data_IF_917334150640
#
_entry.id   IF_917334150640
#
_cell.length_a   1.000
_cell.length_b   1.000
_cell.length_c   1.000
_cell.angle_alpha   90.00
_cell.angle_beta   90.00
_cell.angle_gamma   90.00
#
_symmetry.space_group_name_H-M   'P 1'
#
loop_
_entity.id
_entity.type
_entity.pdbx_description
1 polymer ?
#
# COMPACT_ATOMS: atom_id res chain seq x y z
N UNK A 1 39.72 10.57 -5.85
CA UNK A 1 38.44 11.20 -4.62
C UNK A 1 38.37 9.72 -3.61
N UNK A 2 37.44 9.95 -2.13
CA UNK A 2 38.04 8.40 -1.57
C UNK A 2 36.25 8.23 -1.75
N UNK A 3 36.23 7.15 -2.01
CA UNK A 3 34.65 6.33 -2.70
C UNK A 3 33.76 6.31 -1.24
N UNK A 4 32.77 7.22 -1.35
CA UNK A 4 31.76 7.68 -0.70
C UNK A 4 31.00 6.30 -0.72
N UNK A 5 30.77 5.74 0.73
CA UNK A 5 29.26 4.30 0.71
C UNK A 5 28.00 4.76 0.92
N UNK A 6 27.29 4.60 -0.49
CA UNK A 6 26.03 5.15 -0.07
C UNK A 6 24.72 3.62 0.09
N UNK A 7 23.86 3.97 1.10
CA UNK A 7 22.97 2.74 1.93
C UNK A 7 21.53 3.38 1.23
N UNK A 8 21.37 4.14 0.38
CA UNK A 8 19.45 3.94 0.43
C UNK A 8 19.33 4.03 -1.15
N UNK A 9 18.14 3.48 -1.64
CA UNK A 9 17.68 3.13 -2.67
C UNK A 9 16.96 4.53 -3.19
N UNK A 10 17.01 4.86 -4.25
CA UNK A 10 16.34 6.41 -4.79
C UNK A 10 15.48 6.27 -5.60
N UNK A 11 14.23 7.15 -5.16
CA UNK A 11 13.02 6.69 -5.54
C UNK A 11 13.30 6.60 -7.25
N UNK A 12 12.62 6.09 -7.94
CA UNK A 12 12.40 5.75 -9.48
C UNK A 12 11.99 6.93 -10.43
N UNK A 13 12.20 7.41 -11.61
CA UNK A 13 11.83 8.21 -12.30
C UNK A 13 10.38 8.09 -12.76
N UNK A 14 10.53 6.32 -12.96
CA UNK A 14 9.42 6.32 -13.21
C UNK A 14 8.36 4.77 -12.61
N UNK A 15 7.34 5.75 -12.44
CA UNK A 15 6.77 5.32 -11.45
C UNK A 15 6.09 3.68 -11.43
N UNK A 16 7.07 2.60 -12.22
CA UNK A 16 6.37 1.05 -12.93
C UNK A 16 5.77 0.42 -11.29
N UNK A 17 6.74 0.29 -10.48
CA UNK A 17 6.45 -0.11 -9.53
C UNK A 17 6.31 1.00 -8.26
N UNK A 18 5.27 1.18 -6.98
CA UNK A 18 5.48 2.34 -6.51
C UNK A 18 6.92 2.19 -5.02
N UNK A 19 6.98 2.96 -4.22
CA UNK A 19 8.41 3.40 -3.97
C UNK A 19 7.63 2.51 -2.96
N UNK A 20 8.52 1.66 -1.85
CA UNK A 20 8.50 0.51 -1.10
C UNK A 20 8.34 1.47 0.39
N UNK A 21 8.99 2.17 0.38
CA UNK A 21 9.30 3.58 1.77
C UNK A 21 7.84 3.71 1.91
N UNK A 22 7.22 4.61 1.36
CA UNK A 22 5.93 5.27 1.14
C UNK A 22 5.00 3.85 1.17
N UNK A 23 4.94 2.56 1.24
CA UNK A 23 3.95 1.34 1.26
C UNK A 23 4.15 1.28 3.00
N UNK A 24 5.78 1.29 3.11
CA UNK A 24 5.76 1.34 5.02
C UNK A 24 5.25 2.23 5.56
N UNK A 25 5.05 3.34 5.40
CA UNK A 25 4.95 4.47 5.77
C UNK A 25 3.05 4.55 6.01
N UNK A 26 2.87 3.67 4.80
CA UNK A 26 0.98 3.57 4.87
C UNK A 26 1.37 2.55 6.12
N UNK A 27 1.66 1.36 5.97
CA UNK A 27 1.53 0.49 7.28
C UNK A 27 1.82 0.56 8.52
N UNK A 28 2.22 2.36 8.51
CA UNK A 28 2.61 2.82 9.96
C UNK A 28 3.92 2.65 10.46
N UNK A 29 4.74 2.05 9.38
CA UNK A 29 6.38 1.61 10.20
C UNK A 29 7.41 3.09 9.24
N UNK A 30 8.31 3.30 9.83
CA UNK A 30 9.05 4.23 9.59
C UNK A 30 9.92 3.97 8.13
N UNK A 31 8.97 4.67 7.17
CA UNK A 31 9.48 4.65 5.58
C UNK A 31 11.08 5.08 5.42
N UNK A 32 12.22 4.88 4.77
CA UNK A 32 13.61 4.74 4.25
C UNK A 32 13.89 4.20 5.59
N UNK A 33 15.62 4.13 5.32
CA UNK A 33 16.66 4.14 5.78
C UNK A 33 16.98 4.93 7.26
N UNK A 34 16.72 5.87 6.91
CA UNK A 34 16.81 7.16 8.43
C UNK A 34 15.61 6.60 9.20
N UNK A 35 14.39 6.25 9.13
CA UNK A 35 13.19 5.89 10.14
C UNK A 35 13.91 5.08 10.02
N UNK A 36 14.15 3.71 9.82
CA UNK A 36 14.29 2.44 10.87
C UNK A 36 15.52 2.53 11.33
N UNK A 37 16.67 3.11 11.03
CA UNK A 37 18.02 3.26 11.97
C UNK A 37 17.59 3.63 13.18
N UNK A 38 16.50 5.03 13.15
CA UNK A 38 16.05 5.68 14.04
C UNK A 38 15.41 4.86 15.09
N UNK A 39 14.51 3.99 14.40
CA UNK A 39 13.41 2.72 15.06
C UNK A 39 14.21 2.40 16.05
N UNK A 40 15.49 1.39 15.14
CA UNK A 40 16.21 0.57 15.91
C UNK A 40 17.01 0.56 16.80
N UNK A 41 17.40 2.02 16.53
CA UNK A 41 18.56 2.22 18.28
C UNK A 41 17.92 2.78 19.26
N UNK A 42 16.42 3.03 19.33
CA UNK A 42 15.37 3.19 20.37
C UNK A 42 14.96 1.77 21.31
N UNK A 43 15.28 0.19 19.87
CA UNK A 43 14.55 -1.01 20.24
C UNK A 43 16.15 -1.18 20.86
N UNK A 44 17.30 -1.39 20.72
CA UNK A 44 18.84 -1.67 21.16
C UNK A 44 19.76 -0.31 21.83
N UNK A 45 19.35 0.48 22.28
CA UNK A 45 19.95 0.61 23.09
C UNK A 45 20.84 1.56 22.94
N UNK A 46 21.51 1.16 21.31
CA UNK A 46 22.69 1.31 20.83
C UNK A 46 23.13 3.11 20.27
N UNK A 47 24.06 3.39 20.78
CA UNK A 47 24.70 4.82 19.92
C UNK A 47 24.51 5.19 18.63
N UNK A 48 23.27 5.94 17.86
CA UNK A 48 22.53 5.71 16.58
C UNK A 48 24.08 6.61 15.76
N UNK A 49 23.90 6.04 14.64
CA UNK A 49 24.37 7.07 13.54
C UNK A 49 23.77 8.93 13.70
N UNK A 50 24.04 9.77 13.81
CA UNK A 50 23.15 10.96 13.44
C UNK A 50 22.29 10.84 12.08
N UNK A 51 20.84 11.18 12.58
CA UNK A 51 19.94 10.77 11.07
C UNK A 51 20.23 11.91 10.44
N UNK A 52 21.01 13.06 10.13
CA UNK A 52 21.18 14.07 9.08
C UNK A 52 22.55 12.72 8.51
N UNK A 53 23.30 12.25 9.10
CA UNK A 53 24.22 11.54 8.68
C UNK A 53 23.64 10.11 8.14
N UNK A 54 22.66 9.61 8.09
CA UNK A 54 21.39 8.88 8.02
C UNK A 54 21.62 9.21 6.73
N UNK A 55 20.45 10.07 6.68
CA UNK A 55 19.86 10.82 5.24
C UNK A 55 20.91 11.64 4.35
N UNK A 56 22.07 11.60 5.01
CA UNK A 56 23.25 12.00 3.59
C UNK A 56 23.90 10.48 3.27
N UNK A 57 23.76 9.46 3.72
CA UNK A 57 24.19 8.51 3.26
C UNK A 57 23.27 7.64 2.17
N UNK A 58 21.91 8.34 2.44
CA UNK A 58 21.34 7.65 1.19
C UNK A 58 21.44 8.55 -0.20
N UNK A 59 21.30 10.13 0.10
CA UNK A 59 21.25 11.15 -0.60
C UNK A 59 22.91 11.13 -1.44
N UNK A 60 24.02 11.30 -0.70
CA UNK A 60 25.01 12.40 -0.99
C UNK A 60 26.11 10.87 -0.97
N UNK A 61 26.48 9.92 -0.27
CA UNK A 61 27.05 8.85 0.08
C UNK A 61 28.06 9.45 1.49
N UNK A 62 28.63 8.78 2.17
CA UNK A 62 29.04 9.35 3.89
C UNK A 62 30.21 8.70 3.68
N UNK A 63 31.10 8.94 4.37
CA UNK A 63 32.99 8.30 4.89
C UNK A 63 32.66 6.94 5.09
N UNK A 64 33.39 6.06 5.01
CA UNK A 64 33.90 4.69 4.95
C UNK A 64 33.22 4.90 6.90
N UNK A 65 33.78 5.39 7.63
CA UNK A 65 34.10 5.68 9.03
C UNK A 65 32.33 5.43 8.98
N UNK A 66 31.50 6.30 8.76
CA UNK A 66 30.39 6.62 9.00
C UNK A 66 29.57 5.56 8.64
N UNK A 67 30.04 5.20 7.14
CA UNK A 67 29.37 3.91 6.44
C UNK A 67 29.52 2.49 7.39
N UNK A 68 30.62 2.28 8.05
CA UNK A 68 30.77 1.17 9.15
C UNK A 68 30.03 1.35 10.20
N UNK A 69 29.62 2.45 10.52
CA UNK A 69 28.59 2.65 12.19
C UNK A 69 27.26 2.20 11.57
N UNK A 70 26.65 2.60 10.09
CA UNK A 70 25.41 2.37 9.46
C UNK A 70 25.83 0.75 9.50
N UNK A 71 26.47 0.03 9.37
CA UNK A 71 26.58 -1.15 9.22
C UNK A 71 26.51 -2.21 10.01
N UNK A 72 27.24 -1.42 11.45
CA UNK A 72 26.78 -2.34 12.37
C UNK A 72 25.87 -2.24 12.93
N UNK A 73 25.09 -1.32 12.71
CA UNK A 73 23.79 -1.47 13.47
C UNK A 73 22.57 -2.32 12.92
N UNK A 74 22.95 -1.93 11.35
CA UNK A 74 21.91 -3.19 10.44
C UNK A 74 22.12 -4.63 10.55
N UNK A 75 23.36 -4.81 10.71
CA UNK A 75 24.00 -6.06 11.23
C UNK A 75 23.71 -6.67 12.53
N UNK A 76 23.40 -5.83 13.60
CA UNK A 76 22.54 -6.27 14.84
C UNK A 76 21.79 -6.94 14.72
N UNK A 77 20.40 -6.48 13.73
CA UNK A 77 19.44 -7.26 14.12
C UNK A 77 19.23 -7.90 12.58
N UNK A 78 20.17 -8.51 12.15
CA UNK A 78 19.69 -9.92 10.95
C UNK A 78 19.78 -10.92 11.36
N UNK A 79 18.86 -11.50 11.43
CA UNK A 79 18.81 -13.04 11.72
C UNK A 79 20.04 -13.60 10.41
N UNK A 80 20.75 -14.96 10.51
CA UNK A 80 21.52 -15.58 10.04
C UNK A 80 20.87 -15.79 8.29
N UNK A 81 19.62 -16.18 8.13
CA UNK A 81 19.16 -16.23 6.82
C UNK A 81 18.47 -14.59 6.83
N UNK A 82 18.60 -14.19 7.05
CA UNK A 82 18.77 -12.46 6.35
C UNK A 82 19.78 -12.16 5.62
N UNK A 83 20.53 -12.83 6.49
CA UNK A 83 21.93 -12.15 6.20
C UNK A 83 22.76 -13.02 4.56
N UNK A 84 22.31 -14.24 5.02
CA UNK A 84 22.77 -15.22 3.61
C UNK A 84 21.86 -14.49 2.42
N UNK A 85 20.30 -14.23 2.45
CA UNK A 85 19.59 -13.46 1.61
C UNK A 85 20.25 -12.17 1.18
N UNK A 86 20.59 -10.98 1.73
CA UNK A 86 21.36 -9.83 1.60
C UNK A 86 22.84 -10.14 0.85
N UNK A 87 23.44 -11.12 1.13
CA UNK A 87 24.24 -11.23 0.29
C UNK A 87 24.50 -12.35 -0.43
N UNK A 88 23.23 -12.69 -0.66
CA UNK A 88 23.33 -13.55 -1.74
C UNK A 88 23.29 -13.30 -3.56
N UNK A 89 23.96 -14.23 -3.86
CA UNK A 89 24.15 -13.98 -5.89
C UNK A 89 22.54 -13.65 -6.32
N UNK A 90 21.42 -14.27 -5.88
CA UNK A 90 19.96 -13.62 -6.10
C UNK A 90 19.97 -12.34 -6.45
N UNK A 91 20.78 -11.46 -5.41
CA UNK A 91 20.16 -9.69 -5.73
C UNK A 91 21.11 -9.23 -6.29
N UNK A 92 22.20 -9.85 -6.94
CA UNK A 92 23.65 -9.17 -7.97
C UNK A 92 22.96 -8.41 -9.19
N UNK A 93 22.25 -9.31 -9.65
CA UNK A 93 21.37 -8.10 -10.67
C UNK A 93 20.53 -6.40 -10.26
N UNK A 94 20.12 -6.89 -9.22
CA UNK A 94 19.40 -5.33 -8.82
C UNK A 94 20.70 -4.30 -7.87
N UNK A 95 21.78 -4.98 -7.37
CA UNK A 95 22.65 -4.33 -6.40
C UNK A 95 23.62 -4.07 -7.68
N UNK A 96 24.18 -4.27 -9.11
CA UNK A 96 25.07 -3.71 -9.61
C UNK A 96 24.29 -3.00 -10.36
N UNK A 97 22.92 -2.26 -10.39
CA UNK A 97 22.48 -1.22 -11.28
C UNK A 97 22.45 0.01 -10.38
N UNK A 98 22.76 0.98 -11.34
CA UNK A 98 23.11 2.25 -11.10
C UNK A 98 21.88 3.17 -11.23
N UNK A 99 21.55 2.24 -11.37
CA UNK A 99 19.96 2.65 -11.79
C UNK A 99 18.74 2.80 -10.97
N UNK A 100 18.39 3.65 -10.14
CA UNK A 100 17.42 3.62 -9.50
C UNK A 100 16.02 2.77 -9.72
N UNK A 101 15.72 1.93 -8.91
CA UNK A 101 14.66 0.53 -9.45
C UNK A 101 14.02 0.81 -7.81
N UNK A 102 12.49 0.28 -7.87
CA UNK A 102 11.99 0.38 -6.47
C UNK A 102 11.91 -1.59 -6.82
N UNK A 103 12.16 -2.61 -7.46
CA UNK A 103 12.09 -3.63 -7.31
C UNK A 103 12.49 -4.50 -6.23
N UNK A 104 13.93 -3.89 -6.47
CA UNK A 104 14.82 -4.22 -4.65
C UNK A 104 14.15 -4.29 -3.49
N UNK A 105 14.02 -2.99 -3.36
CA UNK A 105 13.32 -2.46 -2.01
C UNK A 105 12.31 -3.55 -1.66
N UNK A 106 11.12 -3.59 -2.84
CA UNK A 106 10.30 -4.73 -2.48
C UNK A 106 10.61 -5.79 -2.14
N UNK A 107 11.90 -6.66 -3.00
CA UNK A 107 11.84 -7.72 -2.85
C UNK A 107 12.12 -7.98 -1.33
N UNK A 108 13.64 -7.35 -0.96
CA UNK A 108 14.21 -6.77 0.37
C UNK A 108 13.26 -6.95 1.61
N UNK A 109 12.18 -6.21 1.45
CA UNK A 109 10.93 -5.84 2.10
C UNK A 109 9.85 -7.01 2.22
N UNK A 110 9.04 -7.92 1.36
CA UNK A 110 8.48 -9.15 1.01
C UNK A 110 9.69 -10.09 1.98
N UNK A 111 10.95 -10.39 1.67
CA UNK A 111 11.20 -11.39 2.24
C UNK A 111 11.80 -11.43 3.43
N UNK A 112 11.92 -10.31 3.80
CA UNK A 112 12.36 -9.84 5.42
C UNK A 112 11.10 -9.89 6.07
N UNK A 113 9.62 -9.84 6.15
CA UNK A 113 8.69 -9.91 6.51
C UNK A 113 8.26 -11.67 6.31
N UNK A 114 8.53 -12.64 4.83
CA UNK A 114 8.82 -13.97 4.94
C UNK A 114 9.47 -14.11 6.26
N UNK A 115 11.02 -14.22 6.24
CA UNK A 115 11.66 -14.86 6.99
C UNK A 115 11.43 -14.63 8.56
N UNK A 116 10.81 -13.14 8.85
CA UNK A 116 10.31 -13.18 10.43
C UNK A 116 9.11 -13.71 10.45
N UNK A 117 8.14 -13.85 9.73
CA UNK A 117 6.79 -15.01 9.96
C UNK A 117 7.65 -16.49 9.78
N UNK A 118 7.91 -17.16 8.58
CA UNK A 118 8.31 -18.59 8.52
C UNK A 118 9.09 -18.93 9.45
N UNK A 119 10.38 -18.30 9.82
CA UNK A 119 11.65 -18.13 10.02
C UNK A 119 12.35 -19.49 10.01
N UNK A 120 12.27 -20.16 8.53
CA UNK A 120 12.67 -20.97 7.53
C UNK A 120 12.42 -20.67 5.86
N UNK A 121 12.91 -21.51 5.11
CA UNK A 121 12.42 -21.50 3.89
C UNK A 121 10.95 -22.18 3.37
N UNK A 122 10.05 -21.51 3.57
CA UNK A 122 9.12 -21.62 3.44
C UNK A 122 8.96 -21.59 1.61
N UNK A 123 7.96 -22.28 1.31
CA UNK A 123 7.89 -21.88 -0.69
C UNK A 123 7.36 -20.41 -0.63
N UNK A 124 7.47 -20.18 -1.37
CA UNK A 124 6.78 -18.91 -2.11
C UNK A 124 5.68 -18.07 -2.19
N UNK A 125 5.12 -17.12 -1.43
CA UNK A 125 3.90 -16.41 -1.57
C UNK A 125 3.68 -16.41 -3.21
N UNK A 126 2.09 -16.70 -3.59
CA UNK A 126 1.40 -15.55 -4.26
C UNK A 126 1.78 -14.21 -4.15
N UNK A 127 1.68 -13.47 -3.09
CA UNK A 127 2.40 -11.86 -3.50
C UNK A 127 4.19 -11.90 -3.37
N UNK A 128 4.51 -12.42 -3.01
CA UNK A 128 6.11 -12.74 -3.41
C UNK A 128 6.45 -12.95 -4.44
N UNK A 129 5.95 -14.25 -5.34
CA UNK A 129 6.22 -14.53 -6.92
C UNK A 129 5.53 -13.42 -7.32
N UNK A 130 4.27 -12.33 -7.16
CA UNK A 130 3.86 -10.94 -7.77
C UNK A 130 5.19 -10.06 -7.91
N UNK A 131 5.44 -10.01 -6.37
CA UNK A 131 6.38 -8.84 -6.66
C UNK A 131 7.60 -9.20 -6.97
N UNK A 132 8.49 -10.40 -7.10
CA UNK A 132 9.42 -10.69 -7.87
C UNK A 132 9.36 -10.12 -9.22
N UNK A 133 8.11 -10.78 -9.90
CA UNK A 133 7.78 -10.81 -11.49
C UNK A 133 7.64 -9.59 -11.85
N UNK A 134 7.36 -8.05 -10.97
CA UNK A 134 7.35 -7.03 -11.17
C UNK A 134 8.98 -6.43 -10.97
N UNK A 135 10.06 -7.07 -9.90
CA UNK A 135 11.23 -6.42 -9.62
C UNK A 135 11.74 -7.12 -11.02
N UNK A 136 11.29 -8.01 -11.17
CA UNK A 136 11.91 -8.46 -13.02
C UNK A 136 12.09 -8.04 -14.36
N UNK A 137 10.59 -7.53 -14.39
CA UNK A 137 10.33 -6.21 -15.33
C UNK A 137 10.67 -5.15 -15.23
N UNK A 138 10.89 -4.43 -13.86
CA UNK A 138 11.41 -3.29 -14.29
C UNK A 138 13.16 -3.22 -14.45
N UNK A 139 13.64 -4.05 -13.79
CA UNK A 139 14.91 -4.39 -14.42
C UNK A 139 15.31 -4.82 -16.17
N UNK A 140 14.38 -5.62 -16.65
CA UNK A 140 14.43 -5.93 -18.04
C UNK A 140 14.53 -4.58 -18.30
N UNK A 141 13.47 -3.37 -18.16
CA UNK A 141 12.76 -2.35 -18.71
C UNK A 141 14.01 -1.44 -18.78
N UNK A 142 14.61 -1.16 -17.96
CA UNK A 142 15.70 -0.50 -17.27
C UNK A 142 17.27 -0.97 -18.27
N UNK A 143 17.64 -2.44 -18.53
CA UNK A 143 18.57 -3.15 -18.88
C UNK A 143 17.83 -2.22 -20.68
N UNK A 144 17.23 -2.49 -21.38
CA UNK A 144 16.67 -1.47 -22.51
C UNK A 144 17.09 -0.15 -22.92
N UNK A 145 16.65 0.61 -21.75
CA UNK A 145 16.59 1.69 -21.41
C UNK A 145 18.35 2.11 -21.81
N UNK A 146 19.26 1.02 -21.07
CA UNK A 146 20.37 1.48 -20.92
C UNK A 146 20.94 1.01 -22.82
N UNK A 147 20.37 0.01 -23.34
CA UNK A 147 21.26 -0.69 -24.40
C UNK A 147 20.61 0.49 -26.00
N UNK A 148 19.40 1.30 -25.17
CA UNK A 148 19.09 2.61 -26.39
C UNK A 148 20.17 3.67 -26.11
N UNK A 149 20.43 3.88 -25.02
CA UNK A 149 21.15 4.90 -24.59
C UNK A 149 23.08 4.50 -25.11
N UNK A 150 23.12 3.14 -25.00
CA UNK A 150 24.83 2.97 -25.58
C UNK A 150 24.75 3.30 -27.18
N UNK A 151 23.42 2.96 -27.82
CA UNK A 151 23.41 2.98 -29.11
C UNK A 151 24.30 4.02 -29.63
N UNK A 152 24.40 5.22 -29.36
CA UNK A 152 24.82 6.64 -29.10
C UNK A 152 23.50 7.10 -29.82
N UNK A 153 22.18 7.03 -29.77
CA UNK A 153 21.13 7.86 -30.02
C UNK A 153 21.45 9.24 -29.73
N UNK A 154 21.02 10.40 -30.32
CA UNK A 154 21.28 11.74 -29.61
C UNK A 154 19.80 11.59 -29.17
N UNK A 155 19.67 12.73 -28.26
CA UNK A 155 18.68 12.92 -27.02
C UNK A 155 17.09 12.82 -27.79
N UNK A 156 17.18 13.70 -28.84
CA UNK A 156 15.29 13.41 -29.62
C UNK A 156 15.11 11.76 -29.77
N UNK A 157 16.40 11.40 -30.28
CA UNK A 157 16.13 9.51 -30.89
C UNK A 157 16.07 8.73 -29.69
N UNK A 158 17.00 9.04 -28.46
CA UNK A 158 16.27 8.35 -27.31
C UNK A 158 14.45 8.31 -26.51
N UNK A 159 14.78 9.94 -26.95
CA UNK A 159 13.27 9.88 -26.06
C UNK A 159 12.54 9.18 -26.64
N UNK A 160 12.15 9.33 -27.77
CA UNK A 160 11.30 8.79 -29.39
C UNK A 160 11.75 7.58 -28.69
N UNK A 161 12.60 6.60 -28.57
CA UNK A 161 12.32 4.92 -28.72
C UNK A 161 11.99 4.93 -27.50
N UNK A 162 12.64 5.23 -26.19
CA UNK A 162 12.15 4.88 -25.04
C UNK A 162 10.69 5.00 -25.00
N UNK A 163 10.22 6.52 -25.71
CA UNK A 163 8.70 6.22 -25.35
C UNK A 163 7.82 4.93 -26.02
N UNK A 164 7.94 4.74 -26.98
CA UNK A 164 8.18 3.41 -27.64
C UNK A 164 8.15 2.41 -27.02
N UNK A 165 9.08 2.28 -26.57
CA UNK A 165 9.45 0.79 -25.54
C UNK A 165 8.27 1.03 -24.54
N UNK A 166 8.12 1.82 -23.81
CA UNK A 166 7.76 2.20 -22.75
C UNK A 166 6.14 2.35 -22.87
N UNK A 167 5.67 2.57 -24.09
CA UNK A 167 4.10 1.74 -24.60
C UNK A 167 4.21 1.50 -24.65
N UNK A 168 4.52 0.20 -25.75
CA UNK A 168 4.67 -1.20 -25.70
C UNK A 168 4.60 -2.49 -24.13
N UNK A 169 5.42 -1.87 -23.20
CA UNK A 169 6.02 -2.11 -21.95
C UNK A 169 4.21 -1.94 -21.10
N UNK A 170 3.78 -0.68 -21.13
CA UNK A 170 3.18 -0.54 -19.70
C UNK A 170 1.51 -1.11 -20.28
N UNK A 171 1.28 -1.17 -21.76
CA UNK A 171 -0.03 -2.21 -22.22
C UNK A 171 0.91 -3.57 -22.25
N UNK A 172 1.74 -4.46 -22.14
CA UNK A 172 1.08 -5.67 -21.87
C UNK A 172 2.11 -6.12 -20.16
N UNK A 173 2.36 -5.16 -19.92
CA UNK A 173 2.76 -5.22 -18.36
C UNK A 173 1.69 -5.27 -17.30
N UNK A 174 0.68 -4.05 -17.42
CA UNK A 174 -0.36 -3.08 -17.06
C UNK A 174 -1.82 -2.99 -17.61
N UNK A 175 -3.15 -3.40 -16.61
CA UNK A 175 -4.15 -2.99 -16.78
C UNK A 175 -4.77 -1.80 -17.19
N UNK A 176 -3.68 -0.47 -17.22
CA UNK A 176 -4.21 0.61 -17.77
C UNK A 176 -4.53 0.48 -19.41
N UNK A 177 -5.42 1.02 -19.60
CA UNK A 177 -6.15 1.69 -21.03
C UNK A 177 -4.97 1.83 -21.90
N UNK A 178 -5.01 1.27 -23.47
CA UNK A 178 -3.94 2.46 -23.91
C UNK A 178 -4.32 3.50 -24.55
N UNK A 179 -5.42 3.82 -24.43
CA UNK A 179 -5.65 5.63 -24.58
C UNK A 179 -5.22 6.38 -22.98
N UNK A 180 -4.97 6.20 -21.89
CA UNK A 180 -4.29 6.32 -20.79
C UNK A 180 -2.87 6.66 -20.64
N UNK A 181 -2.39 5.54 -21.52
CA UNK A 181 -0.72 5.21 -21.65
C UNK A 181 -0.21 6.01 -22.98
N UNK A 182 -1.25 6.07 -23.87
CA UNK A 182 -0.58 7.10 -24.95
C UNK A 182 -0.40 8.77 -24.59
N UNK A 183 -1.76 9.13 -23.63
CA UNK A 183 -2.25 10.10 -23.64
C UNK A 183 -0.91 10.53 -22.72
N UNK A 184 -0.22 9.84 -21.46
CA UNK A 184 0.07 10.30 -20.83
C UNK A 184 1.66 10.13 -21.06
N UNK A 185 1.86 9.57 -21.98
CA UNK A 185 3.28 9.71 -22.35
C UNK A 185 3.59 10.94 -23.45
N UNK A 186 2.55 11.00 -24.34
CA UNK A 186 2.28 11.84 -25.04
C UNK A 186 2.89 13.50 -24.04
N UNK A 187 1.79 13.22 -23.12
CA UNK A 187 2.12 14.47 -21.97
C UNK A 187 3.47 14.77 -21.65
N UNK A 188 4.11 13.64 -21.14
CA UNK A 188 5.74 13.85 -21.27
C UNK A 188 6.37 14.47 -22.08
N UNK A 189 6.45 14.03 -23.09
CA UNK A 189 7.21 14.43 -24.58
C UNK A 189 6.61 15.92 -24.45
N UNK A 190 5.86 16.73 -24.65
CA UNK A 190 5.23 18.26 -24.63
C UNK A 190 5.31 18.84 -23.68
N UNK A 191 5.45 18.15 -22.06
CA UNK A 191 5.43 18.89 -21.37
C UNK A 191 6.50 20.36 -21.41
N UNK A 192 8.12 19.76 -21.65
CA UNK A 192 8.83 20.88 -21.55
C UNK A 192 9.03 21.41 -22.55
N UNK A 193 7.91 21.91 -23.21
CA UNK A 193 7.64 22.76 -24.63
C UNK A 193 6.56 23.72 -24.13
N UNK A 194 5.78 22.87 -23.12
CA UNK A 194 4.19 23.58 -22.81
C UNK A 194 4.47 24.88 -22.00
N UNK A 195 3.81 25.99 -21.77
CA UNK A 195 3.90 26.85 -20.84
C UNK A 195 2.28 27.08 -20.37
N UNK A 196 2.28 27.95 -19.44
CA UNK A 196 0.95 28.56 -19.08
C UNK A 196 -0.54 27.09 -18.42
N UNK A 197 -1.72 27.21 -19.41
CA UNK A 197 -2.64 26.49 -18.96
C UNK A 197 -2.29 25.11 -18.93
N UNK A 198 -1.60 25.33 -20.87
CA UNK A 198 -1.54 23.90 -21.42
C UNK A 198 -0.65 23.01 -20.81
N UNK A 199 0.68 23.67 -20.03
CA UNK A 199 2.04 23.04 -19.06
C UNK A 199 0.68 22.18 -18.10
N UNK A 200 -0.10 22.94 -17.52
CA UNK A 200 -0.38 21.90 -16.03
C UNK A 200 -1.71 21.27 -16.55
N UNK A 201 -2.18 21.24 -17.59
CA UNK A 201 -3.16 20.36 -18.47
C UNK A 201 -2.20 18.77 -18.84
N UNK A 202 -0.87 18.90 -19.09
CA UNK A 202 0.37 18.19 -19.78
C UNK A 202 0.26 17.51 -18.39
N UNK A 203 0.72 18.21 -17.35
CA UNK A 203 1.12 17.67 -15.99
C UNK A 203 0.12 17.12 -15.56
N UNK A 204 -1.05 17.09 -15.26
CA UNK A 204 -2.39 16.06 -15.26
C UNK A 204 -2.68 15.05 -15.62
N UNK A 205 -2.69 14.54 -17.47
CA UNK A 205 -2.29 13.88 -17.81
C UNK A 205 -1.32 12.75 -17.62
N UNK A 206 0.14 13.11 -17.65
CA UNK A 206 0.80 12.67 -16.90
C UNK A 206 0.41 11.94 -15.42
N UNK A 207 0.48 12.63 -14.58
CA UNK A 207 0.10 12.36 -13.66
C UNK A 207 -1.42 11.47 -13.40
N UNK A 208 -2.39 11.71 -13.71
CA UNK A 208 -3.51 10.60 -14.10
C UNK A 208 -3.13 8.91 -14.31
N UNK A 209 -2.02 9.35 -15.59
CA UNK A 209 -0.90 7.82 -15.92
C UNK A 209 -0.47 7.52 -14.43
N UNK A 210 0.50 8.22 -14.01
CA UNK A 210 1.37 7.38 -13.07
C UNK A 210 0.01 6.89 -11.94
N UNK A 211 -0.58 7.78 -11.62
CA UNK A 211 -1.33 7.49 -10.70
C UNK A 211 -2.23 5.68 -11.39
N UNK A 212 -2.98 5.97 -12.10
CA UNK A 212 -3.29 4.74 -12.74
C UNK A 212 -2.53 3.54 -12.56
N UNK A 213 -0.99 3.46 -12.62
CA UNK A 213 -0.58 2.49 -12.43
C UNK A 213 0.09 1.87 -11.08
N UNK A 214 0.11 2.73 -9.89
CA UNK A 214 0.29 2.78 -9.26
C UNK A 214 -1.32 1.88 -8.47
N UNK A 215 -2.36 2.68 -8.84
CA UNK A 215 -3.82 1.24 -8.97
C UNK A 215 -3.40 0.28 -8.95
N UNK A 216 -2.78 0.09 -10.71
CA UNK A 216 -2.81 -1.07 -10.86
C UNK A 216 -1.74 -2.11 -10.26
N UNK A 217 -0.91 -1.29 -9.93
CA UNK A 217 0.41 -2.26 -8.53
C UNK A 217 -0.84 -2.88 -7.60
N UNK A 218 -1.50 -1.71 -6.91
CA UNK A 218 -1.90 -1.86 -5.54
C UNK A 218 -3.09 -3.01 -5.70
N UNK A 219 -3.66 -2.87 -6.50
CA UNK A 219 -5.00 -4.32 -7.29
C UNK A 219 -4.27 -5.55 -7.02
N UNK A 220 -3.64 -5.74 -7.95
CA UNK A 220 -2.91 -6.77 -8.23
C UNK A 220 -2.13 -7.63 -6.93
N UNK A 221 -1.60 -6.60 -6.20
CA UNK A 221 -1.29 -6.71 -4.22
C UNK A 221 -2.14 -7.32 -3.41
N UNK A 222 -3.34 -6.74 -3.64
CA UNK A 222 -4.53 -7.34 -3.40
C UNK A 222 -5.07 -8.62 -3.16
N UNK A 223 -4.69 -8.35 -4.64
CA UNK A 223 -5.31 -9.79 -5.63
C UNK A 223 -4.49 -11.11 -5.13
N UNK A 224 -3.44 -10.90 -5.04
CA UNK A 224 -2.01 -11.56 -4.41
C UNK A 224 -2.25 -12.08 -2.91
N UNK A 225 -2.41 -11.23 -1.94
CA UNK A 225 -2.41 -11.43 -0.77
C UNK A 225 -4.03 -12.24 -0.42
N UNK A 226 -4.91 -11.82 -1.36
CA UNK A 226 -6.39 -12.49 -1.51
C UNK A 226 -6.16 -13.67 -1.00
N UNK A 227 -5.59 -14.55 -2.39
CA UNK A 227 -4.67 -15.69 -2.86
C UNK A 227 -3.94 -16.64 -2.25
N UNK A 228 -3.25 -15.72 -1.21
CA UNK A 228 -2.45 -16.53 0.04
C UNK A 228 -3.21 -16.44 1.38
N UNK A 229 -4.28 -15.54 1.69
CA UNK A 229 -4.96 -15.71 2.32
C UNK A 229 -5.68 -17.41 2.29
N UNK A 230 -6.60 -16.97 1.09
CA UNK A 230 -7.51 -18.19 0.73
C UNK A 230 -6.33 -19.50 0.75
N UNK A 231 -5.20 -19.60 -0.03
CA UNK A 231 -4.35 -20.90 0.37
C UNK A 231 -4.47 -21.05 2.21
N UNK A 232 -3.97 -20.14 2.66
CA UNK A 232 -4.08 -20.21 4.42
C UNK A 232 -5.22 -20.92 4.74
N UNK A 233 -6.59 -20.02 4.60
CA UNK A 233 -7.71 -20.64 5.10
C UNK A 233 -8.15 -22.36 4.71
N UNK A 234 -7.30 -22.50 3.34
CA UNK A 234 -7.94 -23.98 2.68
C UNK A 234 -7.09 -25.03 3.42
N UNK A 235 -5.96 -24.41 3.85
CA UNK A 235 -4.86 -25.50 4.73
C UNK A 235 -5.27 -25.58 6.07
N UNK A 236 -5.83 -24.37 6.64
CA UNK A 236 -6.26 -24.92 7.97
C UNK A 236 -6.86 -25.33 8.81
N UNK A 237 -8.33 -24.74 8.16
CA UNK A 237 -9.76 -25.14 8.20
C UNK A 237 -10.28 -25.71 7.42
N UNK A 238 -11.22 -26.81 7.61
CA UNK A 238 -12.44 -27.13 6.15
C UNK A 238 -13.09 -26.28 5.89
N UNK A 239 -13.15 -25.46 4.60
CA UNK A 239 -14.45 -24.47 4.62
C UNK A 239 -15.42 -24.89 4.18
N UNK A 240 -16.48 -24.89 4.11
CA UNK A 240 -17.80 -25.31 3.57
C UNK A 240 -18.30 -25.03 1.91
N UNK A 241 -19.24 -25.46 1.37
CA UNK A 241 -19.01 -24.57 -0.17
C UNK A 241 -19.14 -23.89 -0.72
N UNK A 242 -20.11 -23.10 0.34
CA UNK A 242 -20.95 -21.65 0.48
C UNK A 242 -19.63 -20.73 0.61
N UNK A 243 -19.16 -20.84 1.90
CA UNK A 243 -17.89 -19.75 2.08
C UNK A 243 -16.56 -20.27 0.47
N UNK A 244 -16.09 -21.21 0.49
CA UNK A 244 -15.32 -21.65 -0.84
C UNK A 244 -16.13 -21.00 -2.13
N UNK A 245 -17.27 -20.79 -2.05
CA UNK A 245 -17.88 -20.32 -3.61
C UNK A 245 -18.05 -18.03 -3.17
N UNK A 246 -17.98 -18.38 -2.02
CA UNK A 246 -17.90 -16.48 -1.77
C UNK A 246 -16.81 -15.97 -1.34
N UNK A 247 -15.41 -16.26 -0.88
CA UNK A 247 -13.91 -16.30 -1.16
C UNK A 247 -14.29 -16.45 -3.20
N UNK A 248 -14.37 -17.04 -3.69
CA UNK A 248 -14.14 -16.62 -5.01
C UNK A 248 -14.57 -15.93 -5.52
N UNK A 249 -15.67 -15.73 -5.45
CA UNK A 249 -16.76 -14.45 -5.83
C UNK A 249 -16.18 -13.08 -5.43
N UNK A 250 -15.91 -12.85 -4.27
CA UNK A 250 -15.84 -11.82 -2.93
C UNK A 250 -14.27 -11.34 -3.08
N UNK A 251 -13.81 -11.76 -3.04
CA UNK A 251 -12.56 -12.47 -2.15
C UNK A 251 -12.29 -11.78 -0.87
N UNK A 252 -11.14 -11.51 0.01
CA UNK A 252 -10.95 -10.69 0.85
C UNK A 252 -11.14 -9.16 1.08
N UNK A 253 -11.50 -9.04 -0.20
CA UNK A 253 -11.02 -7.89 0.02
C UNK A 253 -11.59 -6.43 -1.01
N UNK A 254 -12.69 -7.73 -1.98
CA UNK A 254 -14.29 -6.84 -2.58
C UNK A 254 -15.04 -5.72 -1.76
N UNK A 255 -15.20 -6.06 -0.77
CA UNK A 255 -16.07 -5.37 0.26
C UNK A 255 -15.89 -4.05 0.32
N UNK A 256 -14.15 -3.51 0.30
CA UNK A 256 -13.84 -2.54 0.30
C UNK A 256 -13.69 -1.12 -1.09
N UNK A 257 -13.98 -2.06 -2.26
CA UNK A 257 -13.93 -1.08 -2.81
C UNK A 257 -13.91 0.50 -2.86
N UNK A 258 -13.53 1.33 -3.22
CA UNK A 258 -13.59 2.72 -3.36
C UNK A 258 -15.18 2.66 -4.36
N UNK A 259 -15.78 4.09 -4.27
CA UNK A 259 -17.12 4.39 -4.86
C UNK A 259 -17.45 5.96 -5.48
N UNK A 260 -17.37 6.28 -6.09
CA UNK A 260 -17.09 8.06 -6.36
C UNK A 260 -18.62 7.94 -6.99
N UNK A 261 -19.63 8.92 -6.29
CA UNK A 261 -21.73 9.10 -6.68
C UNK A 261 -21.33 10.25 -7.68
N UNK A 262 -20.57 10.82 -8.33
CA UNK A 262 -20.13 12.10 -8.86
C UNK A 262 -19.58 13.37 -8.11
N UNK A 263 -20.16 13.39 -6.49
CA UNK A 263 -19.75 14.78 -5.64
C UNK A 263 -19.06 14.22 -5.02
N UNK A 264 -19.09 13.00 -4.13
CA UNK A 264 -18.48 12.10 -3.36
C UNK A 264 -17.63 11.08 -3.59
N UNK A 265 -16.56 10.86 -2.30
CA UNK A 265 -15.65 9.60 -2.90
C UNK A 265 -15.98 8.78 -1.43
N UNK A 266 -16.82 7.93 -1.80
CA UNK A 266 -16.88 6.57 -0.49
C UNK A 266 -15.45 6.29 -0.70
N UNK A 267 -14.58 6.07 0.39
CA UNK A 267 -13.83 5.30 1.13
C UNK A 267 -13.63 4.10 1.34
N UNK A 268 -12.79 3.09 1.35
CA UNK A 268 -12.62 1.59 1.29
C UNK A 268 -13.11 1.70 2.87
N UNK A 269 -12.86 1.99 3.85
CA UNK A 269 -13.68 1.95 5.23
C UNK A 269 -15.01 1.95 5.48
N UNK A 270 -15.03 3.18 4.87
CA UNK A 270 -16.90 3.40 4.84
C UNK A 270 -17.41 2.42 3.88
N UNK A 271 -16.88 1.71 2.56
CA UNK A 271 -17.36 0.22 2.14
C UNK A 271 -17.94 -0.46 2.43
N UNK A 272 -16.38 -1.20 3.54
CA UNK A 272 -16.62 -2.15 4.65
C UNK A 272 -17.41 -2.48 5.39
N UNK A 273 -17.25 -0.87 6.28
CA UNK A 273 -18.43 -0.80 7.32
C UNK A 273 -19.59 -0.83 6.58
N UNK A 274 -19.76 -0.42 5.54
CA UNK A 274 -21.45 -0.64 5.06
C UNK A 274 -21.98 -1.79 4.60
N UNK A 275 -20.94 -2.72 4.23
CA UNK A 275 -21.60 -4.12 3.93
C UNK A 275 -21.63 -4.78 5.28
N UNK A 276 -20.55 -4.59 6.63
CA UNK A 276 -20.88 -4.96 7.74
C UNK A 276 -21.90 -4.93 7.93
N UNK A 277 -22.77 -3.73 8.08
CA UNK A 277 -23.95 -3.29 8.80
C UNK A 277 -24.99 -3.53 8.06
N UNK A 278 -24.72 -3.78 6.47
CA UNK A 278 -25.85 -4.88 5.99
C UNK A 278 -26.12 -6.48 6.17
N UNK A 279 -25.00 -6.68 6.56
CA UNK A 279 -24.84 -8.45 6.96
C UNK A 279 -24.86 -8.46 8.28
N UNK A 280 -25.29 -7.32 9.11
CA UNK A 280 -24.91 -7.72 10.95
C UNK A 280 -26.09 -8.31 11.14
N UNK A 281 -27.05 -8.56 10.61
CA UNK A 281 -28.66 -9.38 11.21
C UNK A 281 -28.75 -10.37 10.12
N UNK A 282 -28.88 -11.88 10.84
CA UNK A 282 -29.30 -12.91 9.83
C UNK A 282 -31.16 -12.38 8.89
N UNK A 283 -31.23 -11.42 8.98
CA UNK A 283 -32.99 -10.75 9.04
C UNK A 283 -32.16 -10.39 7.55
N UNK A 284 -31.02 -9.92 7.72
CA UNK A 284 -29.98 -8.47 6.39
C UNK A 284 -30.80 -7.45 6.79
N UNK A 285 -31.41 -6.51 8.02
CA UNK A 285 -31.57 -5.53 8.50
C UNK A 285 -30.80 -4.70 8.66
N UNK A 286 -30.72 -3.70 7.47
CA UNK A 286 -29.69 -2.46 7.66
C UNK A 286 -29.36 -2.11 8.90
N UNK A 287 -28.35 -2.30 9.52
CA UNK A 287 -28.06 -1.50 10.92
C UNK A 287 -27.92 -0.04 11.08
N UNK A 288 -28.53 1.01 11.69
CA UNK A 288 -27.96 2.12 11.69
C UNK A 288 -27.04 2.50 11.61
N UNK A 289 -26.07 3.93 11.58
CA UNK A 289 -25.06 4.47 11.38
C UNK A 289 -24.68 4.78 13.22
N UNK A 290 -25.91 5.27 13.79
CA UNK A 290 -25.50 5.44 15.20
C UNK A 290 -25.32 4.16 16.23
N UNK A 291 -25.80 2.58 15.51
CA UNK A 291 -25.56 1.35 16.13
C UNK A 291 -24.18 1.13 16.13
N UNK A 292 -23.83 1.08 15.01
CA UNK A 292 -22.32 1.22 14.80
C UNK A 292 -21.24 1.81 15.81
N UNK A 293 -21.84 3.29 15.48
CA UNK A 293 -20.74 4.07 16.71
C UNK A 293 -21.24 3.77 17.61
N UNK A 294 -22.26 2.69 18.37
CA UNK A 294 -22.09 2.17 19.76
C UNK A 294 -21.06 1.82 20.33
N UNK A 295 -20.41 0.98 18.87
CA UNK A 295 -19.40 -0.10 19.05
C UNK A 295 -18.08 0.16 19.23
N UNK A 296 -17.82 1.74 19.09
CA UNK A 296 -16.42 2.43 19.43
C UNK A 296 -16.17 2.51 20.70
N UNK A 297 -14.56 2.84 21.29
CA UNK A 297 -13.83 2.67 22.38
C UNK A 297 -14.69 4.09 22.99
N UNK A 298 -14.82 3.98 24.47
CA UNK A 298 -14.75 5.51 24.56
C UNK A 298 -13.40 6.73 24.52
N UNK A 299 -13.97 7.48 23.74
CA UNK A 299 -13.13 8.51 23.56
C UNK A 299 -12.26 8.75 24.92
N UNK A 300 -12.87 8.81 25.95
CA UNK A 300 -12.12 9.39 27.14
C UNK A 300 -11.73 8.16 27.92
N UNK A 301 -11.75 6.66 27.90
CA UNK A 301 -11.08 5.64 28.72
C UNK A 301 -12.10 5.24 30.07
N UNK A 302 -12.68 6.19 30.22
CA UNK A 302 -13.95 6.27 31.50
C UNK A 302 -14.98 6.10 31.43
N UNK A 303 -15.37 5.27 32.38
CA UNK A 303 -17.02 4.68 32.67
C UNK A 303 -17.57 5.85 32.63
N UNK A 304 -19.08 6.10 32.20
CA UNK A 304 -19.85 7.25 32.73
C UNK A 304 -19.94 7.69 34.12
N UNK A 305 -19.89 6.61 35.16
CA UNK A 305 -19.93 6.82 36.37
C UNK A 305 -18.49 7.10 36.69
N UNK A 306 -17.20 7.09 36.24
CA UNK A 306 -15.98 7.04 37.23
C UNK A 306 -15.38 8.53 37.37
N UNK A 307 -15.89 9.09 36.03
CA UNK A 307 -15.31 10.63 35.76
C UNK A 307 -16.01 11.96 35.84
N UNK A 308 -16.37 12.41 37.04
CA UNK A 308 -17.50 13.09 36.50
C UNK A 308 -17.09 14.07 37.18
N UNK A 309 -17.61 15.88 36.34
CA UNK A 309 -17.68 17.15 36.96
C UNK A 309 -18.50 17.34 37.89
N UNK A 310 -18.59 18.08 38.83
CA UNK A 310 -19.43 18.22 39.69
C UNK A 310 -20.92 18.60 39.97
N UNK A 311 -20.97 19.24 38.24
CA UNK A 311 -22.14 19.47 37.80
C UNK A 311 -22.86 18.65 36.99
N UNK A 312 -22.35 17.61 36.31
CA UNK A 312 -22.77 17.19 34.93
C UNK A 312 -23.29 15.27 35.64
N UNK A 313 -24.51 15.52 34.83
CA UNK A 313 -25.27 14.12 35.34
C UNK A 313 -24.75 12.76 34.38
N UNK A 314 -25.40 11.67 34.74
CA UNK A 314 -24.50 10.36 34.15
C UNK A 314 -25.19 10.65 32.79
N UNK A 315 -26.85 11.19 32.52
CA UNK A 315 -27.77 11.19 31.21
C UNK A 315 -26.70 11.96 30.08
N UNK A 316 -26.42 12.92 31.09
CA UNK A 316 -25.72 14.35 30.18
C UNK A 316 -24.22 14.04 29.45
N UNK A 317 -23.70 12.90 30.21
CA UNK A 317 -22.56 12.54 29.93
C UNK A 317 -22.78 10.99 29.10
N UNK A 318 -23.17 10.09 29.06
CA UNK A 318 -23.76 8.75 28.05
C UNK A 318 -24.20 10.08 26.86
N UNK A 319 -24.75 10.76 26.60
CA UNK A 319 -25.16 11.52 25.38
C UNK A 319 -23.83 12.35 24.66
N UNK A 320 -23.03 12.77 25.36
CA UNK A 320 -21.70 13.48 25.54
C UNK A 320 -21.11 12.66 24.59
N UNK A 321 -21.01 11.14 25.27
CA UNK A 321 -20.06 10.19 24.73
C UNK A 321 -20.75 9.75 23.06
N UNK A 322 -21.69 9.53 23.22
CA UNK A 322 -22.74 9.12 21.78
C UNK A 322 -22.67 9.84 20.71
N UNK A 323 -22.43 11.17 21.22
CA UNK A 323 -22.19 12.21 19.81
C UNK A 323 -20.81 12.12 19.90
N UNK A 324 -20.07 12.27 20.95
CA UNK A 324 -18.74 11.69 20.39
C UNK A 324 -17.94 10.78 19.36
N UNK A 325 -19.03 9.75 19.89
CA UNK A 325 -18.68 8.19 19.08
C UNK A 325 -19.01 8.89 17.69
N UNK A 326 -20.59 9.29 17.27
CA UNK A 326 -21.40 9.30 16.08
C UNK A 326 -20.30 10.20 15.74
N UNK A 327 -19.31 11.56 16.19
CA UNK A 327 -18.87 12.02 15.42
C UNK A 327 -17.18 11.37 14.98
N UNK A 328 -16.64 10.52 15.48
CA UNK A 328 -15.35 9.75 15.68
C UNK A 328 -15.91 8.96 14.36
N UNK A 329 -16.88 8.16 14.29
CA UNK A 329 -16.75 7.31 13.57
C UNK A 329 -17.57 8.01 12.24
N UNK A 330 -18.01 9.12 12.07
CA UNK A 330 -17.80 10.03 11.01
C UNK A 330 -16.85 10.44 10.79
N UNK A 331 -15.77 10.88 11.17
CA UNK A 331 -13.86 11.16 10.89
C UNK A 331 -13.69 9.96 10.22
N UNK A 332 -13.73 8.65 10.57
CA UNK A 332 -13.11 7.55 9.88
C UNK A 332 -13.34 7.11 8.81
N UNK A 333 -14.70 7.37 8.53
CA UNK A 333 -15.45 7.32 7.23
C UNK A 333 -15.36 8.64 6.14
N UNK A 334 -14.61 9.43 6.91
CA UNK A 334 -14.11 10.61 5.83
C UNK A 334 -12.69 10.52 5.91
N UNK A 335 -11.93 9.08 5.90
CA UNK A 335 -10.47 9.08 5.63
C UNK A 335 -9.79 9.33 7.37
N UNK A 336 -9.85 9.81 8.21
CA UNK A 336 -8.97 10.25 9.39
C UNK A 336 -8.70 8.33 9.74
N UNK A 337 -7.10 8.70 10.13
CA UNK A 337 -6.82 6.93 10.41
C UNK A 337 -6.84 7.16 11.55
N UNK A 338 -7.64 5.69 11.97
CA UNK A 338 -7.95 5.21 13.45
C UNK A 338 -6.53 4.96 14.02
N UNK A 339 -6.51 5.15 15.31
CA UNK A 339 -5.47 4.65 16.27
C UNK A 339 -5.36 3.28 16.20
N UNK A 340 -4.23 2.44 16.04
CA UNK A 340 -4.38 1.24 15.80
C UNK A 340 -5.39 0.44 17.22
N UNK A 341 -5.10 0.34 18.53
CA UNK A 341 -5.93 0.08 19.72
C UNK A 341 -7.46 0.80 19.54
N UNK A 342 -7.51 1.65 19.01
CA UNK A 342 -9.14 2.00 19.28
C UNK A 342 -9.96 1.36 18.04
N UNK A 343 -9.06 0.92 16.89
CA UNK A 343 -9.71 0.10 15.38
C UNK A 343 -9.82 -0.99 15.76
N UNK A 344 -8.74 -1.73 16.64
CA UNK A 344 -8.81 -3.16 17.21
C UNK A 344 -10.15 -3.42 18.49
N UNK A 345 -10.15 -2.57 19.59
CA UNK A 345 -11.48 -2.02 20.76
C UNK A 345 -12.45 -2.07 19.64
N UNK A 346 -13.07 -1.37 18.72
CA UNK A 346 -13.95 -0.98 17.81
C UNK A 346 -14.30 -2.60 17.45
N UNK A 347 -13.66 -3.77 16.64
CA UNK A 347 -13.44 -4.46 16.08
C UNK A 347 -13.96 -5.85 16.97
N UNK A 348 -13.68 -5.83 17.67
CA UNK A 348 -13.86 -6.53 19.14
C UNK A 348 -15.56 -6.16 19.42
N UNK A 349 -15.61 -5.09 19.54
CA UNK A 349 -16.85 -4.60 19.95
C UNK A 349 -17.82 -5.00 18.79
N UNK A 350 -17.89 -4.76 17.64
CA UNK A 350 -18.67 -4.95 16.48
C UNK A 350 -18.60 -6.89 16.34
N UNK A 351 -18.04 -7.79 16.38
CA UNK A 351 -17.76 -8.80 16.07
C UNK A 351 -17.46 -9.61 17.91
N UNK A 352 -18.15 -10.06 18.53
CA UNK A 352 -18.13 -10.48 19.87
C UNK A 352 -17.58 -11.69 19.32
N UNK A 353 -16.96 -12.20 20.39
CA UNK A 353 -16.19 -13.66 20.72
C UNK A 353 -17.13 -14.63 20.91
N UNK A 354 -17.86 -14.28 21.06
CA UNK A 354 -19.18 -15.35 21.02
C UNK A 354 -19.98 -16.09 19.95
N UNK A 355 -19.34 -14.88 18.44
CA UNK A 355 -19.94 -15.79 17.21
C UNK A 355 -19.31 -16.66 16.85
N UNK A 356 -19.69 -18.14 16.72
CA UNK A 356 -19.17 -19.01 16.31
C UNK A 356 -18.83 -19.19 14.62
N UNK A 357 -19.14 -17.95 14.01
CA UNK A 357 -18.80 -17.73 12.59
C UNK A 357 -18.14 -16.54 12.19
N UNK A 358 -17.36 -15.47 12.63
CA UNK A 358 -16.86 -14.53 12.71
C UNK A 358 -15.55 -13.92 13.95
N UNK A 359 -14.42 -14.36 12.90
CA UNK A 359 -13.12 -14.15 13.18
C UNK A 359 -12.03 -13.07 13.39
N UNK A 360 -12.55 -12.41 14.65
CA UNK A 360 -11.82 -11.41 14.64
C UNK A 360 -10.49 -10.51 14.17
N UNK A 361 -9.66 -11.68 14.03
CA UNK A 361 -8.86 -11.32 13.47
C UNK A 361 -8.55 -10.83 11.93
N UNK A 362 -9.19 -11.89 11.48
CA UNK A 362 -9.75 -11.72 9.84
C UNK A 362 -10.42 -10.26 9.71
N UNK A 363 -11.45 -9.67 10.33
CA UNK A 363 -12.21 -8.44 10.56
C UNK A 363 -10.88 -7.24 10.75
N UNK A 364 -9.90 -7.70 11.93
CA UNK A 364 -8.83 -6.48 11.91
C UNK A 364 -8.50 -6.56 11.15
N UNK A 365 -8.03 -7.44 10.41
CA UNK A 365 -7.05 -7.49 8.88
C UNK A 365 -7.70 -6.81 7.80
N UNK A 366 -9.17 -6.94 7.33
CA UNK A 366 -9.77 -6.53 6.59
C UNK A 366 -9.83 -4.67 6.73
N UNK A 367 -10.22 -4.05 8.35
CA UNK A 367 -10.46 -3.14 8.46
C UNK A 367 -8.78 -2.45 8.38
N UNK A 368 -8.01 -3.33 8.83
CA UNK A 368 -6.57 -2.29 8.73
C UNK A 368 -6.15 -2.34 7.00
N UNK A 369 -6.17 -3.12 6.37
CA UNK A 369 -6.12 -2.61 4.76
C UNK A 369 -7.04 -1.85 4.12
N UNK A 370 -8.33 -1.80 4.51
CA UNK A 370 -8.98 -0.63 4.28
C UNK A 370 -8.38 0.69 4.63
N UNK A 371 -8.35 0.78 6.05
CA UNK A 371 -7.67 2.15 6.35
C UNK A 371 -6.73 2.45 5.50
N UNK A 372 -5.56 1.67 5.23
CA UNK A 372 -4.09 1.98 4.57
C UNK A 372 -4.77 2.01 3.12
N UNK A 373 -5.18 1.19 2.28
CA UNK A 373 -6.38 1.70 1.07
C UNK A 373 -6.96 2.73 1.45
N UNK A 374 -7.51 3.50 1.97
CA UNK A 374 -8.37 4.85 2.37
C UNK A 374 -7.25 5.69 2.05
N UNK A 375 -6.03 5.82 3.15
CA UNK A 375 -5.04 7.08 2.93
C UNK A 375 -4.22 6.60 1.71
N UNK A 376 -4.07 6.00 1.18
CA UNK A 376 -3.42 6.04 -0.49
C UNK A 376 -4.38 6.70 -1.45
N UNK A 377 -5.83 6.58 -1.22
CA UNK A 377 -6.48 7.39 -2.36
C UNK A 377 -6.58 8.79 -1.94
N UNK A 378 -6.66 9.00 -0.24
CA UNK A 378 -6.63 10.70 -0.07
C UNK A 378 -5.39 11.00 -0.48
N UNK A 379 -4.12 10.61 -0.60
CA UNK A 379 -2.64 11.00 -0.90
C UNK A 379 -2.91 11.14 -2.20
N UNK A 380 -3.38 10.13 -3.07
CA UNK A 380 -3.19 10.52 -5.00
C UNK A 380 -4.17 11.91 -4.56
N UNK A 381 -5.30 11.87 -4.16
CA UNK A 381 -6.83 12.35 -4.37
C UNK A 381 -5.59 14.07 -4.10
N UNK A 382 -5.01 13.83 -3.15
CA UNK A 382 -4.29 15.61 -2.73
C UNK A 382 -2.99 16.31 -3.30
N UNK A 383 -3.03 14.97 -4.10
CA UNK A 383 -1.97 15.66 -5.06
C UNK A 383 -2.48 16.52 -6.50
N UNK A 384 -3.56 16.10 -6.53
CA UNK A 384 -4.10 16.65 -7.79
C UNK A 384 -5.04 17.89 -7.13
N UNK A 385 -5.20 17.63 -6.29
CA UNK A 385 -5.64 19.32 -5.25
C UNK A 385 -4.65 20.25 -4.99
N UNK A 386 -3.77 19.63 -4.65
CA UNK A 386 -2.67 20.68 -4.24
C UNK A 386 -1.91 21.16 -5.86
N UNK A 387 -2.13 20.80 -6.88
CA UNK A 387 -1.28 21.09 -7.90
C UNK A 387 -2.60 21.81 -8.90
N UNK A 388 -4.11 21.84 -8.10
CA UNK A 388 -5.51 22.49 -8.91
C UNK A 388 -5.57 22.06 -10.31
N UNK A 389 -5.65 20.39 -10.31
CA UNK A 389 -5.98 19.27 -11.46
C UNK A 389 -7.04 18.50 -11.55
N UNK A 390 -7.65 19.45 -10.90
CA UNK A 390 -9.33 18.71 -10.77
C UNK A 390 -10.00 18.19 -11.61
N UNK A 391 -9.71 18.66 -13.06
CA UNK A 391 -10.34 18.16 -14.16
C UNK A 391 -9.88 17.10 -14.74
N UNK A 392 -8.23 16.57 -13.97
CA UNK A 392 -7.40 15.03 -14.68
C UNK A 392 -7.81 14.44 -13.45
N UNK A 393 -8.03 15.17 -12.20
CA UNK A 393 -8.73 13.86 -11.18
C UNK A 393 -9.89 13.33 -11.79
N UNK A 394 -10.74 14.05 -12.11
CA UNK A 394 -12.36 13.74 -12.39
C UNK A 394 -11.75 12.70 -13.46
N UNK A 395 -10.96 12.54 -14.45
CA UNK A 395 -10.62 11.40 -15.45
C UNK A 395 -10.20 10.79 -14.81
N UNK A 396 -9.30 10.22 -13.37
CA UNK A 396 -8.71 9.20 -13.08
C UNK A 396 -9.61 8.86 -11.93
N UNK A 397 -10.04 9.34 -11.38
CA UNK A 397 -11.31 8.37 -10.41
C UNK A 397 -12.41 7.45 -10.82
N UNK A 398 -12.41 7.22 -12.16
CA UNK A 398 -12.66 5.75 -12.43
C UNK A 398 -11.81 4.50 -12.16
N UNK A 399 -10.36 5.19 -12.55
CA UNK A 399 -9.62 4.12 -11.66
C UNK A 399 -9.52 3.04 -10.85
N UNK A 400 -10.11 4.26 -9.51
CA UNK A 400 -10.13 3.88 -8.16
C UNK A 400 -11.32 2.44 -7.96
N UNK A 401 -12.35 2.81 -9.34
CA UNK A 401 -13.71 1.80 -8.68
C UNK A 401 -13.35 -0.04 -9.61
N UNK A 402 -12.21 0.49 -10.58
CA UNK A 402 -12.21 -0.81 -11.33
C UNK A 402 -11.20 -1.90 -10.65
N UNK A 403 -11.61 -1.80 -9.25
CA UNK A 403 -11.03 -3.45 -8.37
C UNK A 403 -11.91 -4.80 -8.85
N UNK A 404 -12.63 -4.82 -9.19
CA UNK A 404 -13.46 -6.04 -9.69
C UNK A 404 -12.76 -6.36 -11.13
N UNK A 405 -12.27 -5.26 -12.20
CA UNK A 405 -11.78 -5.75 -13.43
C UNK A 405 -10.19 -6.70 -13.10
N UNK A 406 -9.85 -6.59 -12.05
CA UNK A 406 -8.57 -7.06 -11.92
C UNK A 406 -9.25 -8.63 -11.20
N UNK A 407 -10.25 -9.00 -11.07
CA UNK A 407 -10.58 -10.00 -10.02
C UNK A 407 -10.81 -11.21 -10.86
N UNK A 408 -10.85 -10.94 -12.26
CA UNK A 408 -11.04 -12.43 -13.19
C UNK A 408 -9.88 -13.10 -12.94
N UNK A 409 -8.82 -12.72 -13.27
CA UNK A 409 -7.68 -13.74 -12.90
C UNK A 409 -7.12 -14.40 -11.20
N UNK A 410 -7.80 -13.45 -10.00
CA UNK A 410 -7.92 -13.74 -8.96
C UNK A 410 -9.16 -15.07 -8.76
N UNK A 411 -10.27 -14.78 -9.43
CA UNK A 411 -11.17 -16.04 -9.48
C UNK A 411 -10.94 -17.16 -9.88
N UNK A 412 -9.85 -17.37 -11.50
CA UNK A 412 -10.04 -18.41 -11.58
C UNK A 412 -8.55 -19.10 -10.75
N UNK A 413 -7.63 -18.39 -10.03
CA UNK A 413 -6.78 -18.90 -9.33
C UNK A 413 -7.57 -19.69 -8.13
N UNK A 414 -8.60 -18.59 -7.21
CA UNK A 414 -8.91 -18.66 -6.07
C UNK A 414 -9.97 -20.59 -6.36
N UNK A 415 -10.43 -20.10 -7.50
CA UNK A 415 -11.41 -21.48 -8.08
C UNK A 415 -10.41 -22.93 -7.70
N UNK A 416 -9.09 -22.82 -8.17
CA UNK A 416 -8.05 -23.93 -7.99
C UNK A 416 -7.84 -24.20 -7.24
N UNK A 417 -7.12 -23.44 -5.73
CA UNK A 417 -7.35 -23.81 -4.74
C UNK A 417 -8.15 -24.27 -4.03
N UNK A 418 -9.31 -23.79 -4.08
CA UNK A 418 -10.25 -24.52 -2.84
C UNK A 418 -10.53 -25.80 -4.00
N UNK A 419 -10.74 -26.00 -5.00
CA UNK A 419 -10.41 -27.73 -5.34
C UNK A 419 -9.45 -28.44 -5.79
N UNK A 420 -8.80 -28.23 -5.18
CA UNK A 420 -7.21 -28.91 -4.55
C UNK A 420 -7.63 -29.21 -3.33
#
# INVERSE_FOLDING_TARGET
>A
MAERFRIGLPETAFPFIPSADKFLEYLGRPGGLAGMINELGARLNQPLPDPKTVRKAVKEGVTPRSGEKIKEVLASVLTPQMHDYITSSYLEPWMESSLNNNGLAWLCMSKGEHLRIFQTDYSETFTEQFIKRRAEQEIELFQEGLDIQKSNATPTVFEEQWRETLKVFLRDKTRVDSSHIEAGLQAAATLKSSTGPARREQAGILLGLYTRIRIDFYYHLLCNVSLDLTRWFNEQTPLNNHDRQWLVEHSFFGDMVPAFDGSALTLPLERLLDTWRRNATQDRREVSWAKIAECLPNPYGLDADKSRASYQTVEAREEDIRKNKKSRLREWRNGTRPDSDQLQQFIQNLVPEDSEDKDVSLATMQANVAVIWGAFVLDEWAVFDKCGLHGALSDTIPAFERFPAYWADYQAQAARILAA
#
